data_IF_068155202977
#
_entry.id   IF_068155202977
#
_cell.length_a   1.000
_cell.length_b   1.000
_cell.length_c   1.000
_cell.angle_alpha   90.00
_cell.angle_beta   90.00
_cell.angle_gamma   90.00
#
_symmetry.space_group_name_H-M   'P 1'
#
loop_
_entity.id
_entity.type
_entity.pdbx_description
1 polymer ?
#
# COMPACT_ATOMS: atom_id res chain seq x y z
N UNK A 1 55.35 -118.53 7.67
CA UNK A 1 55.23 -118.13 9.60
C UNK A 1 56.15 -115.89 9.45
N UNK A 2 55.42 -115.45 8.56
CA UNK A 2 54.46 -114.58 9.55
C UNK A 2 55.38 -112.99 10.32
N UNK A 3 55.21 -111.92 9.05
CA UNK A 3 55.98 -110.79 9.57
C UNK A 3 55.17 -109.81 10.36
N UNK A 4 55.93 -109.47 11.15
CA UNK A 4 55.18 -108.26 12.40
C UNK A 4 54.88 -107.11 11.55
N UNK A 5 53.95 -106.56 11.71
CA UNK A 5 53.09 -105.48 10.91
C UNK A 5 53.52 -104.39 12.33
N UNK A 6 53.64 -102.65 12.13
CA UNK A 6 54.35 -101.69 12.78
C UNK A 6 52.35 -101.33 13.28
N UNK A 7 52.43 -100.96 14.32
CA UNK A 7 51.01 -100.19 14.80
C UNK A 7 51.27 -98.52 14.22
N UNK A 8 50.53 -98.53 13.49
CA UNK A 8 50.08 -96.54 13.22
C UNK A 8 49.33 -95.89 14.08
N UNK A 9 49.37 -95.15 14.98
CA UNK A 9 48.23 -94.31 15.92
C UNK A 9 47.33 -93.31 14.80
N UNK A 10 46.17 -93.65 14.89
CA UNK A 10 45.07 -93.09 14.45
C UNK A 10 45.08 -91.27 14.70
N UNK A 11 44.83 -90.88 13.68
CA UNK A 11 45.31 -89.31 14.03
C UNK A 11 43.80 -88.79 14.09
N UNK A 12 43.43 -88.00 14.88
CA UNK A 12 41.84 -87.66 15.35
C UNK A 12 41.84 -86.61 14.07
N UNK A 13 41.03 -86.72 13.12
CA UNK A 13 40.26 -85.31 12.67
C UNK A 13 39.52 -84.56 13.25
N UNK A 14 39.99 -83.77 13.63
CA UNK A 14 38.89 -82.38 14.00
C UNK A 14 38.62 -81.76 13.02
N UNK A 15 37.11 -82.26 13.12
CA UNK A 15 35.76 -81.66 12.30
C UNK A 15 35.77 -80.04 12.53
N UNK A 16 36.27 -79.45 11.67
CA UNK A 16 36.33 -77.77 11.44
C UNK A 16 34.99 -77.48 10.89
N UNK A 17 34.25 -77.95 10.93
CA UNK A 17 33.10 -77.65 9.95
C UNK A 17 31.75 -76.98 11.10
N UNK A 18 32.09 -77.49 12.18
CA UNK A 18 30.63 -76.74 13.33
C UNK A 18 31.28 -75.43 13.44
N UNK A 19 32.60 -75.08 14.28
CA UNK A 19 33.23 -73.76 13.94
C UNK A 19 33.26 -72.98 13.00
N UNK A 20 33.01 -73.40 11.93
CA UNK A 20 32.87 -72.63 11.03
C UNK A 20 31.22 -71.99 10.69
N UNK A 21 30.58 -73.06 10.32
CA UNK A 21 28.88 -72.75 10.77
C UNK A 21 28.61 -71.86 11.80
N UNK A 22 29.33 -71.74 13.18
CA UNK A 22 29.02 -71.11 14.29
C UNK A 22 29.54 -69.51 13.78
N UNK A 23 30.67 -69.10 13.14
CA UNK A 23 31.21 -67.54 12.98
C UNK A 23 29.84 -67.41 11.47
N UNK A 24 29.53 -68.11 10.70
CA UNK A 24 28.84 -67.37 9.59
C UNK A 24 27.59 -67.28 10.16
N UNK A 25 27.09 -67.99 11.26
CA UNK A 25 25.62 -67.16 11.72
C UNK A 25 25.92 -66.17 12.84
N UNK A 26 26.75 -66.05 13.90
CA UNK A 26 27.41 -64.89 14.40
C UNK A 26 27.49 -63.58 13.62
N UNK A 27 28.57 -63.62 12.51
CA UNK A 27 28.65 -62.85 11.45
C UNK A 27 27.09 -61.75 10.65
N UNK A 28 26.15 -63.14 10.30
CA UNK A 28 24.81 -62.87 9.96
C UNK A 28 23.78 -62.16 11.15
N UNK A 29 24.06 -62.49 12.24
CA UNK A 29 23.33 -61.92 13.50
C UNK A 29 23.82 -60.47 13.77
N UNK A 30 24.98 -60.37 13.78
CA UNK A 30 25.76 -58.85 14.09
C UNK A 30 25.87 -58.05 12.91
N UNK A 31 25.64 -57.99 11.49
CA UNK A 31 24.90 -57.55 10.44
C UNK A 31 23.67 -57.05 10.23
N UNK A 32 22.56 -58.11 10.64
CA UNK A 32 21.30 -57.58 10.90
C UNK A 32 20.90 -56.53 12.10
N UNK A 33 21.72 -57.14 13.07
CA UNK A 33 21.97 -55.78 14.24
C UNK A 33 22.29 -54.27 13.64
N UNK A 34 23.36 -54.79 13.23
CA UNK A 34 23.84 -53.48 12.49
C UNK A 34 23.17 -52.37 11.70
N UNK A 35 22.39 -53.33 10.43
CA UNK A 35 21.41 -52.91 9.80
C UNK A 35 20.35 -52.52 10.44
N UNK A 36 19.76 -52.89 11.49
CA UNK A 36 18.44 -52.95 12.11
C UNK A 36 18.71 -50.91 12.76
N UNK A 37 20.11 -51.21 13.04
CA UNK A 37 20.71 -50.22 13.79
C UNK A 37 21.03 -48.83 13.34
N UNK A 38 21.03 -48.87 12.31
CA UNK A 38 21.51 -48.06 10.92
C UNK A 38 20.29 -47.27 10.21
N UNK A 39 19.28 -48.26 10.32
CA UNK A 39 17.81 -48.51 10.18
C UNK A 39 17.13 -46.69 10.62
N UNK A 40 17.14 -47.98 12.12
CA UNK A 40 16.64 -46.92 13.19
C UNK A 40 17.45 -45.40 13.35
N UNK A 41 18.74 -45.38 13.70
CA UNK A 41 19.79 -44.02 13.54
C UNK A 41 19.25 -43.38 12.43
N UNK A 42 18.63 -43.90 11.37
CA UNK A 42 17.87 -43.24 9.48
C UNK A 42 16.80 -42.43 10.23
N UNK A 43 16.06 -43.44 10.74
CA UNK A 43 14.80 -43.00 11.09
C UNK A 43 14.20 -41.34 12.07
N UNK A 44 15.16 -42.17 13.17
CA UNK A 44 15.53 -40.71 14.28
C UNK A 44 16.35 -39.54 13.46
N UNK A 45 16.61 -39.61 12.40
CA UNK A 45 17.13 -38.71 11.71
C UNK A 45 16.39 -37.85 10.89
N UNK A 46 15.25 -38.95 10.36
CA UNK A 46 14.50 -38.27 9.80
C UNK A 46 13.72 -37.55 10.27
N UNK A 47 12.75 -38.40 11.20
CA UNK A 47 12.16 -37.79 12.41
C UNK A 47 12.72 -36.22 12.89
N UNK A 48 13.45 -35.81 13.45
CA UNK A 48 14.47 -34.65 13.74
C UNK A 48 14.43 -34.13 12.49
N UNK A 49 14.56 -33.94 11.26
CA UNK A 49 15.08 -32.68 10.07
C UNK A 49 13.56 -32.52 9.89
N UNK A 50 12.17 -33.62 9.43
CA UNK A 50 10.76 -33.37 9.48
C UNK A 50 10.82 -32.55 10.71
N UNK A 51 10.98 -32.95 12.15
CA UNK A 51 10.72 -31.45 13.56
C UNK A 51 11.15 -30.22 12.90
N UNK A 52 12.43 -30.19 12.76
CA UNK A 52 12.90 -29.19 12.80
C UNK A 52 12.49 -28.09 11.66
N UNK A 53 12.08 -28.94 10.53
CA UNK A 53 11.39 -27.78 9.26
C UNK A 53 10.44 -27.24 9.54
N UNK A 54 9.15 -27.69 10.63
CA UNK A 54 8.11 -28.16 10.82
C UNK A 54 8.43 -26.54 12.07
N UNK A 55 9.18 -26.75 13.09
CA UNK A 55 9.54 -25.59 13.90
C UNK A 55 10.16 -24.01 12.94
N UNK A 56 10.97 -24.60 12.15
CA UNK A 56 11.31 -23.74 11.17
C UNK A 56 9.95 -22.70 10.53
N UNK A 57 8.91 -23.68 9.84
CA UNK A 57 7.95 -23.13 9.21
C UNK A 57 7.03 -21.89 10.32
N UNK A 58 6.92 -22.65 11.45
CA UNK A 58 6.48 -21.76 12.32
C UNK A 58 6.61 -20.48 12.89
N UNK A 59 8.30 -20.40 12.83
CA UNK A 59 9.12 -19.38 13.32
C UNK A 59 8.77 -18.53 12.20
N UNK A 60 8.99 -18.60 10.67
CA UNK A 60 8.87 -18.14 9.79
C UNK A 60 7.43 -17.48 9.89
N UNK A 61 6.36 -18.03 9.78
CA UNK A 61 4.87 -17.08 9.90
C UNK A 61 4.76 -16.69 11.06
N UNK A 62 5.36 -16.94 12.20
CA UNK A 62 5.47 -15.64 13.52
C UNK A 62 5.87 -14.59 12.93
N UNK A 63 6.96 -15.06 12.35
CA UNK A 63 7.69 -13.19 11.82
C UNK A 63 7.17 -12.73 10.64
N UNK A 64 6.37 -13.26 9.88
CA UNK A 64 5.25 -12.87 9.07
C UNK A 64 4.35 -11.96 9.61
N UNK A 65 3.71 -12.71 10.58
CA UNK A 65 2.69 -11.75 10.97
C UNK A 65 3.49 -10.13 11.31
N UNK A 66 4.55 -10.08 11.66
CA UNK A 66 5.19 -8.96 11.70
C UNK A 66 5.34 -8.15 10.59
N UNK A 67 4.96 -8.81 9.36
CA UNK A 67 5.04 -8.21 8.06
C UNK A 67 3.68 -7.17 8.28
N UNK A 68 2.25 -7.67 9.06
CA UNK A 68 1.43 -6.98 8.97
C UNK A 68 1.23 -5.28 9.70
N UNK A 69 0.58 -4.46 9.50
CA UNK A 69 0.88 -2.82 9.61
C UNK A 69 0.36 -2.77 10.98
N UNK A 70 1.15 -2.25 11.97
CA UNK A 70 1.21 -2.14 13.62
C UNK A 70 1.09 -0.85 13.72
N UNK A 71 0.03 0.06 13.82
CA UNK A 71 -1.13 -0.22 13.46
C UNK A 71 -1.76 -0.44 12.19
N UNK A 72 -3.38 -0.68 11.89
CA UNK A 72 -3.37 -0.54 10.59
C UNK A 72 -3.47 0.47 10.11
N UNK A 73 -3.39 0.49 8.50
CA UNK A 73 -2.85 1.64 7.61
C UNK A 73 -4.31 2.04 7.73
N UNK A 74 -4.78 3.60 7.64
CA UNK A 74 -6.24 3.71 7.84
C UNK A 74 -6.41 5.42 7.01
N UNK A 75 -5.93 5.31 5.83
CA UNK A 75 -6.02 6.52 4.87
C UNK A 75 -6.98 7.48 5.27
N UNK A 76 -8.36 6.53 4.75
CA UNK A 76 -9.89 7.03 4.49
C UNK A 76 -10.39 8.06 5.98
N UNK A 77 -9.82 7.74 7.08
CA UNK A 77 -9.78 8.37 8.08
C UNK A 77 -9.22 9.74 7.91
N UNK A 78 -8.34 10.04 7.61
CA UNK A 78 -7.50 11.07 7.18
C UNK A 78 -7.50 11.77 6.17
N UNK A 79 -8.53 11.64 4.61
CA UNK A 79 -8.83 11.80 3.72
C UNK A 79 -9.48 12.51 3.96
N UNK A 80 -10.52 13.79 4.91
CA UNK A 80 -10.98 15.04 5.13
C UNK A 80 -10.33 15.71 5.88
N UNK A 81 -9.16 16.23 6.06
CA UNK A 81 -8.51 16.86 7.41
C UNK A 81 -9.14 18.21 7.50
N UNK A 82 -9.38 18.39 8.70
CA UNK A 82 -9.98 20.02 8.52
C UNK A 82 -8.66 21.38 8.86
N UNK A 83 -7.54 20.82 9.53
CA UNK A 83 -6.70 21.77 9.47
C UNK A 83 -5.11 21.27 9.06
N UNK A 84 -4.06 22.19 9.03
CA UNK A 84 -2.72 22.35 8.50
C UNK A 84 -1.91 20.56 9.26
N UNK A 85 -2.69 20.27 10.88
CA UNK A 85 -2.39 19.02 11.62
C UNK A 85 -2.42 17.77 10.86
N UNK A 86 -4.47 18.03 10.42
CA UNK A 86 -4.99 16.80 9.72
C UNK A 86 -4.18 16.24 8.14
N UNK A 87 -3.73 17.69 7.88
CA UNK A 87 -2.49 17.45 6.49
C UNK A 87 -1.39 16.54 7.01
N UNK A 88 -0.51 17.14 7.65
CA UNK A 88 0.34 17.01 8.10
C UNK A 88 0.53 15.11 8.64
N UNK A 89 -0.79 14.88 9.62
CA UNK A 89 -1.12 13.72 9.58
C UNK A 89 -1.55 12.37 8.03
N UNK A 90 -2.41 12.98 7.54
CA UNK A 90 -2.21 12.13 6.21
C UNK A 90 -0.73 12.05 5.64
N UNK A 91 0.18 13.13 5.20
CA UNK A 91 1.37 12.71 4.97
C UNK A 91 2.15 11.72 5.52
N UNK A 92 2.13 11.56 7.20
CA UNK A 92 2.71 10.45 7.67
C UNK A 92 1.91 9.29 7.14
N UNK A 93 0.94 8.94 6.84
CA UNK A 93 0.19 8.10 6.62
C UNK A 93 0.37 7.35 5.17
N UNK A 94 0.70 8.42 4.01
CA UNK A 94 1.10 8.18 2.93
C UNK A 94 2.32 7.32 3.09
N UNK A 95 3.24 8.30 3.80
CA UNK A 95 4.88 8.01 4.45
C UNK A 95 5.10 6.49 4.55
N UNK A 96 3.86 6.00 5.52
CA UNK A 96 3.91 4.86 6.21
C UNK A 96 3.87 3.77 5.19
N UNK A 97 2.50 4.06 4.31
CA UNK A 97 2.21 3.06 2.91
C UNK A 97 3.34 2.94 2.35
N UNK A 98 4.05 3.37 1.89
CA UNK A 98 5.45 3.74 1.16
C UNK A 98 6.41 2.55 1.98
N UNK A 99 6.80 3.22 3.20
CA UNK A 99 7.54 2.04 4.32
C UNK A 99 7.30 0.76 4.33
N UNK A 100 6.03 0.70 4.50
CA UNK A 100 5.30 -0.86 4.75
C UNK A 100 5.36 -1.86 3.54
N UNK A 101 5.01 -1.41 2.48
CA UNK A 101 5.27 -1.64 1.23
C UNK A 101 6.73 -2.01 0.41
N UNK A 102 7.84 -0.78 1.03
CA UNK A 102 9.10 -1.46 1.20
C UNK A 102 9.71 -2.49 2.05
N UNK A 103 9.11 -2.65 3.12
CA UNK A 103 9.27 -3.84 4.54
C UNK A 103 9.21 -5.01 3.59
N UNK A 104 7.54 -5.12 3.32
CA UNK A 104 7.07 -6.38 2.73
C UNK A 104 7.88 -6.62 1.53
N UNK A 105 8.00 -6.24 0.68
CA UNK A 105 8.79 -6.47 -0.64
C UNK A 105 10.29 -6.85 -0.32
N UNK A 106 10.67 -6.71 0.55
CA UNK A 106 11.88 -6.96 1.51
C UNK A 106 11.97 -8.49 2.30
N UNK A 107 11.11 -8.95 2.40
CA UNK A 107 10.70 -10.07 3.39
C UNK A 107 11.20 -11.80 2.34
N UNK A 108 11.57 -12.31 3.25
CA UNK A 108 12.27 -13.51 2.22
C UNK A 108 11.27 -14.61 2.66
N UNK A 109 10.81 -15.28 1.70
CA UNK A 109 9.68 -16.83 1.53
C UNK A 109 10.76 -17.98 3.08
N UNK A 110 10.17 -19.07 3.42
CA UNK A 110 10.22 -19.70 4.12
C UNK A 110 11.95 -20.69 4.11
N UNK A 111 13.27 -20.54 3.97
CA UNK A 111 14.20 -21.37 4.01
C UNK A 111 14.10 -22.73 4.86
N UNK A 112 13.66 -23.67 4.09
CA UNK A 112 13.24 -24.72 4.75
C UNK A 112 13.97 -26.08 4.49
N UNK A 113 14.82 -26.74 4.53
CA UNK A 113 15.48 -27.96 4.32
C UNK A 113 15.07 -29.00 4.55
N UNK A 114 14.57 -29.79 3.92
CA UNK A 114 14.43 -31.43 4.36
C UNK A 114 15.25 -32.48 3.81
N UNK A 115 16.46 -31.76 3.54
CA UNK A 115 17.50 -33.16 3.40
C UNK A 115 17.69 -33.88 2.47
N UNK A 116 18.43 -35.04 3.21
CA UNK A 116 17.87 -36.08 2.12
C UNK A 116 16.61 -37.03 3.02
N UNK A 117 15.70 -36.44 3.64
CA UNK A 117 14.73 -37.47 3.97
C UNK A 117 13.52 -38.05 3.22
N UNK A 118 13.42 -39.60 3.18
CA UNK A 118 12.59 -39.75 1.83
C UNK A 118 11.23 -39.08 1.61
N UNK A 119 10.98 -39.55 0.50
CA UNK A 119 9.48 -38.87 -0.39
C UNK A 119 8.61 -39.44 1.03
N UNK A 120 8.43 -40.98 0.36
CA UNK A 120 7.43 -41.06 1.32
C UNK A 120 7.44 -41.37 2.82
N UNK A 121 8.31 -40.36 3.49
CA UNK A 121 8.86 -40.49 5.14
C UNK A 121 7.23 -39.52 5.87
N UNK A 122 6.59 -39.96 6.65
CA UNK A 122 5.35 -39.15 7.28
C UNK A 122 5.39 -37.76 7.59
N UNK A 123 4.85 -36.98 7.09
CA UNK A 123 5.23 -35.62 7.71
C UNK A 123 5.80 -34.73 6.70
N UNK A 124 7.20 -35.44 5.28
CA UNK A 124 7.52 -35.07 5.32
C UNK A 124 6.79 -34.12 3.20
N UNK A 125 5.98 -34.59 3.00
CA UNK A 125 5.02 -34.04 2.11
C UNK A 125 4.13 -33.03 2.60
N UNK A 126 3.75 -33.30 3.71
CA UNK A 126 2.98 -31.91 4.66
C UNK A 126 3.98 -30.41 4.90
N UNK A 127 4.91 -31.26 5.34
CA UNK A 127 6.20 -29.80 5.35
C UNK A 127 6.88 -29.30 4.26
N UNK A 128 6.67 -30.05 3.12
CA UNK A 128 7.57 -29.20 1.89
C UNK A 128 5.77 -28.65 1.13
N UNK A 129 4.67 -28.97 1.16
CA UNK A 129 3.44 -28.52 0.96
C UNK A 129 2.80 -27.22 1.25
N UNK A 130 3.12 -27.23 2.80
CA UNK A 130 3.49 -26.03 3.92
C UNK A 130 3.90 -24.76 3.85
N UNK A 131 5.40 -25.13 3.08
CA UNK A 131 6.16 -24.21 2.61
C UNK A 131 6.38 -23.86 1.33
N UNK A 132 5.47 -24.33 0.43
CA UNK A 132 5.25 -24.24 -0.87
C UNK A 132 3.83 -22.99 -0.83
N UNK A 133 3.17 -23.22 0.19
CA UNK A 133 1.89 -22.61 0.23
C UNK A 133 2.28 -21.11 0.91
N UNK A 134 3.17 -21.08 2.20
CA UNK A 134 3.43 -20.15 2.78
C UNK A 134 4.55 -19.34 1.77
N UNK A 135 5.32 -19.66 0.73
CA UNK A 135 6.10 -18.99 -0.29
C UNK A 135 4.96 -18.77 -1.55
N UNK A 136 4.32 -18.81 -1.72
CA UNK A 136 3.19 -18.41 -2.56
C UNK A 136 2.37 -17.20 -2.18
N UNK A 137 1.70 -17.80 -0.76
CA UNK A 137 1.14 -16.65 -0.05
C UNK A 137 1.95 -15.27 0.17
N UNK A 138 3.20 -15.26 0.53
CA UNK A 138 4.19 -14.00 0.42
C UNK A 138 4.29 -13.19 -0.57
N UNK A 139 4.28 -14.48 -1.72
CA UNK A 139 4.61 -13.62 -3.58
C UNK A 139 3.38 -13.13 -3.63
N UNK A 140 2.15 -13.20 -3.10
CA UNK A 140 0.85 -13.16 -3.44
C UNK A 140 0.64 -11.39 -2.59
N UNK A 141 0.88 -11.79 -1.41
CA UNK A 141 0.93 -10.11 -0.44
C UNK A 141 1.91 -9.60 -0.87
N UNK A 142 2.84 -9.79 -1.28
CA UNK A 142 3.73 -8.73 -1.78
C UNK A 142 3.98 -7.91 -2.90
N UNK A 143 2.77 -9.13 -3.90
CA UNK A 143 2.39 -8.33 -5.08
C UNK A 143 1.11 -7.33 -4.89
N UNK A 144 0.33 -7.60 -4.17
CA UNK A 144 -1.03 -7.00 -3.53
C UNK A 144 -0.28 -5.65 -3.03
N UNK A 145 0.46 -5.89 -1.50
CA UNK A 145 1.08 -4.61 -1.16
C UNK A 145 1.23 -3.91 -2.39
N UNK A 146 2.58 -4.02 -2.94
CA UNK A 146 2.94 -3.11 -3.52
C UNK A 146 2.11 -2.63 -4.58
N UNK A 147 1.01 -3.32 -5.22
CA UNK A 147 -0.31 -2.47 -6.07
C UNK A 147 -0.95 -2.09 -5.21
N UNK A 148 -1.59 -1.99 -4.03
CA UNK A 148 -1.69 -0.92 -3.26
C UNK A 148 -0.99 0.48 -3.13
N UNK A 149 0.37 0.27 -2.81
CA UNK A 149 1.17 1.05 -2.67
C UNK A 149 1.52 2.13 -3.81
N UNK A 150 1.26 1.40 -5.13
CA UNK A 150 1.71 2.54 -6.45
C UNK A 150 0.14 3.07 -6.38
N UNK A 151 -0.88 2.87 -6.26
CA UNK A 151 -2.07 3.52 -6.11
C UNK A 151 -1.64 4.90 -5.43
N UNK A 152 -1.44 4.39 -4.20
CA UNK A 152 -1.37 5.45 -2.76
C UNK A 152 -0.17 6.09 -3.63
N UNK A 153 1.04 6.08 -4.50
CA UNK A 153 1.82 7.10 -4.58
C UNK A 153 1.10 8.40 -5.50
N UNK A 154 0.76 8.16 -6.42
CA UNK A 154 0.00 9.29 -7.19
C UNK A 154 -1.03 10.06 -6.50
N UNK A 155 -1.96 9.23 -5.24
CA UNK A 155 -3.17 10.20 -4.71
C UNK A 155 -2.14 10.92 -3.61
N UNK A 156 -1.20 10.07 -3.34
CA UNK A 156 -0.35 10.77 -1.73
C UNK A 156 0.44 12.00 -2.12
N UNK A 157 0.61 11.79 -3.78
CA UNK A 157 1.46 13.22 -4.33
C UNK A 157 0.43 14.28 -4.36
N UNK A 158 -0.92 14.18 -5.11
CA UNK A 158 -1.56 15.21 -4.94
C UNK A 158 -2.22 15.80 -4.31
N UNK A 159 -3.12 14.75 -3.63
CA UNK A 159 -4.12 14.78 -2.80
C UNK A 159 -3.54 15.73 -1.90
N UNK A 160 -2.83 15.59 -0.97
CA UNK A 160 -2.15 16.86 0.04
C UNK A 160 -2.09 17.83 -0.01
N UNK A 161 -1.61 18.38 -1.36
CA UNK A 161 -1.28 19.72 -1.91
C UNK A 161 -2.69 20.40 -2.42
N UNK A 162 -3.56 19.70 -3.06
CA UNK A 162 -4.78 19.98 -3.08
C UNK A 162 -5.49 20.64 -1.62
N UNK A 163 -5.30 19.93 -0.39
CA UNK A 163 -5.61 20.71 0.41
C UNK A 163 -5.21 21.86 1.25
N UNK A 164 -3.64 22.04 0.61
CA UNK A 164 -2.79 22.82 0.94
C UNK A 164 -3.47 24.47 0.88
N UNK A 165 -3.09 23.79 -0.93
CA UNK A 165 -3.88 25.08 -1.57
C UNK A 165 -5.44 25.82 -1.34
N UNK A 166 -6.24 24.57 -0.89
CA UNK A 166 -7.74 24.85 -0.25
C UNK A 166 -7.53 26.19 1.57
N UNK A 167 -6.27 25.85 2.15
CA UNK A 167 -6.33 25.66 3.74
C UNK A 167 -5.56 27.52 3.15
N UNK A 168 -4.64 27.39 2.48
CA UNK A 168 -4.03 28.67 2.08
C UNK A 168 -5.15 29.76 1.26
N UNK A 169 -5.73 29.52 0.09
CA UNK A 169 -6.99 30.32 -0.25
C UNK A 169 -7.67 30.44 1.19
N UNK A 170 -8.59 29.44 2.11
CA UNK A 170 -9.45 30.42 2.94
C UNK A 170 -8.74 31.10 4.06
N UNK A 171 -7.10 31.42 4.37
CA UNK A 171 -6.86 32.66 4.95
C UNK A 171 -6.62 33.71 4.00
N UNK A 172 -5.98 33.67 2.76
CA UNK A 172 -6.20 34.60 1.95
C UNK A 172 -7.65 35.25 1.67
N UNK A 173 -8.74 34.64 1.44
CA UNK A 173 -10.29 34.94 1.70
C UNK A 173 -10.78 35.53 2.51
N UNK A 174 -10.29 35.21 4.16
CA UNK A 174 -10.64 36.12 5.49
C UNK A 174 -9.72 37.15 5.66
N UNK A 175 -8.35 37.19 4.87
CA UNK A 175 -7.75 38.62 4.54
C UNK A 175 -8.47 39.62 3.86
N UNK A 176 -8.72 38.91 2.49
CA UNK A 176 -9.38 40.19 2.01
C UNK A 176 -11.17 40.46 2.66
N UNK A 177 -11.59 39.29 2.62
CA UNK A 177 -13.16 39.73 3.82
C UNK A 177 -13.16 40.62 4.20
N UNK A 178 -11.40 40.67 4.98
CA UNK A 178 -11.41 41.61 6.19
C UNK A 178 -11.12 43.01 5.66
N UNK A 179 -10.83 42.85 4.60
CA UNK A 179 -10.59 44.79 3.62
C UNK A 179 -11.80 45.03 3.22
N UNK A 180 -12.64 44.05 2.85
CA UNK A 180 -13.93 44.33 1.99
C UNK A 180 -15.33 44.33 2.99
N UNK A 181 -14.91 43.91 4.41
CA UNK A 181 -15.33 44.34 5.80
C UNK A 181 -15.68 45.65 6.14
N UNK A 182 -15.40 46.59 5.62
CA UNK A 182 -15.21 48.23 5.72
C UNK A 182 -16.22 48.75 4.93
N UNK A 183 -16.58 48.19 3.92
CA UNK A 183 -17.81 48.57 3.17
C UNK A 183 -19.34 48.09 3.92
N UNK A 184 -20.30 49.67 3.83
CA UNK A 184 -21.71 49.16 4.06
C UNK A 184 -23.06 48.41 3.19
N UNK A 185 -22.88 47.31 3.89
CA UNK A 185 -23.73 46.11 3.80
C UNK A 185 -25.17 46.15 2.45
N UNK A 186 -25.22 47.58 1.89
CA UNK A 186 -26.22 48.14 1.15
C UNK A 186 -25.88 47.51 -0.46
N UNK A 187 -24.78 47.31 -0.41
CA UNK A 187 -24.49 47.36 -2.05
C UNK A 187 -23.97 45.73 -2.54
N UNK A 188 -24.47 45.53 -3.00
CA UNK A 188 -24.08 43.75 -3.80
C UNK A 188 -22.76 43.68 -4.51
N UNK A 189 -21.13 43.35 -4.09
CA UNK A 189 -20.59 43.46 -4.90
C UNK A 189 -19.28 44.43 -4.40
N UNK A 190 -19.25 44.99 -2.79
CA UNK A 190 -19.06 45.78 -2.53
C UNK A 190 -17.39 45.58 -2.40
N UNK A 191 -16.61 46.80 -3.61
CA UNK A 191 -15.46 47.41 -3.35
C UNK A 191 -15.50 48.82 -2.61
N UNK A 192 -14.82 49.35 -1.58
CA UNK A 192 -15.14 50.03 -1.22
C UNK A 192 -15.21 51.39 -1.53
N UNK A 193 -15.94 52.51 -1.43
CA UNK A 193 -15.97 53.55 -2.44
C UNK A 193 -14.56 54.44 -2.31
N UNK A 194 -14.23 54.51 -1.57
CA UNK A 194 -12.93 54.94 -1.60
C UNK A 194 -11.93 53.94 -1.91
N UNK A 195 -11.01 54.89 -3.18
CA UNK A 195 -10.08 53.98 -3.87
C UNK A 195 -8.74 53.79 -3.34
N UNK A 196 -8.88 54.51 -2.15
CA UNK A 196 -8.09 54.43 -1.52
C UNK A 196 -6.87 53.19 -0.79
N UNK A 197 -7.99 52.38 -0.29
CA UNK A 197 -7.70 50.96 0.12
C UNK A 197 -7.79 50.14 -1.07
N UNK A 198 -7.77 50.35 -2.78
CA UNK A 198 -7.73 49.54 -3.67
C UNK A 198 -6.62 48.89 -4.08
N UNK A 199 -5.41 49.59 -3.86
CA UNK A 199 -4.39 48.37 -3.69
C UNK A 199 -4.06 47.81 -2.55
N UNK A 200 -4.44 47.52 -1.56
CA UNK A 200 -4.31 46.55 -1.04
C UNK A 200 -5.67 45.35 -0.91
N UNK A 201 -6.76 46.07 -1.17
CA UNK A 201 -7.52 44.80 -1.86
C UNK A 201 -6.77 43.91 -3.47
N UNK A 202 -6.36 44.75 -3.96
CA UNK A 202 -5.96 44.32 -5.48
C UNK A 202 -4.74 43.37 -5.14
N UNK A 203 -3.78 43.40 -4.14
CA UNK A 203 -2.44 42.70 -3.49
C UNK A 203 -3.26 41.51 -2.76
N UNK A 204 -4.64 41.55 -2.03
CA UNK A 204 -5.31 40.28 -1.20
C UNK A 204 -5.67 39.29 -2.45
N UNK A 205 -5.86 40.23 -3.42
CA UNK A 205 -6.57 38.88 -4.51
C UNK A 205 -5.45 38.11 -5.16
N UNK A 206 -4.44 38.51 -5.29
CA UNK A 206 -3.64 37.43 -5.56
C UNK A 206 -3.35 35.64 -4.85
N UNK A 207 -3.01 36.12 -3.03
CA UNK A 207 -3.14 35.08 -2.03
C UNK A 207 -4.63 34.50 -2.26
N UNK A 208 -5.77 35.19 -2.15
CA UNK A 208 -7.16 34.51 -1.97
C UNK A 208 -7.25 33.94 -3.49
N UNK A 209 -6.87 34.35 -4.84
CA UNK A 209 -7.42 33.81 -6.08
C UNK A 209 -6.76 33.24 -7.22
N UNK A 210 -5.89 34.31 -7.23
CA UNK A 210 -4.72 33.92 -8.46
C UNK A 210 -3.68 32.72 -8.24
N UNK A 211 -2.97 32.37 -6.92
CA UNK A 211 -1.77 31.87 -6.97
C UNK A 211 -2.94 30.21 -6.43
N UNK A 212 -4.26 30.18 -5.57
CA UNK A 212 -4.68 29.14 -5.38
C UNK A 212 -4.78 28.65 -6.58
N UNK A 213 -5.84 29.56 -7.82
CA UNK A 213 -6.18 29.17 -8.85
C UNK A 213 -5.11 28.39 -9.80
N UNK A 214 -3.89 29.11 -9.71
CA UNK A 214 -2.54 28.28 -11.01
C UNK A 214 -2.10 27.32 -10.14
N UNK A 215 -2.09 27.23 -9.12
CA UNK A 215 -1.71 25.99 -8.04
C UNK A 215 -2.46 25.19 -8.44
N UNK A 216 -3.74 25.15 -8.21
CA UNK A 216 -5.13 24.10 -8.78
C UNK A 216 -5.28 23.21 -9.91
N UNK A 217 -4.88 24.68 -10.90
CA UNK A 217 -4.47 24.34 -12.52
C UNK A 217 -3.66 23.36 -12.83
N UNK A 218 -2.22 23.52 -12.16
CA UNK A 218 -1.20 22.32 -11.79
C UNK A 218 -1.41 21.06 -11.70
N UNK A 219 -2.52 21.35 -10.20
CA UNK A 219 -2.44 19.73 -9.41
C UNK A 219 -3.57 19.08 -9.88
N UNK A 220 -4.28 19.61 -10.79
CA UNK A 220 -5.51 18.97 -10.92
C UNK A 220 -5.12 18.46 -12.74
N UNK A 221 -4.18 18.82 -13.13
CA UNK A 221 -3.75 18.74 -14.74
C UNK A 221 -2.75 17.38 -14.43
N UNK A 222 -1.53 17.23 -13.72
CA UNK A 222 -1.07 16.15 -13.44
C UNK A 222 -2.23 14.93 -13.55
N UNK A 223 -3.30 15.21 -13.34
CA UNK A 223 -4.60 13.32 -13.13
C UNK A 223 -4.95 13.65 -12.23
N UNK A 224 -5.89 12.75 -12.17
CA UNK A 224 -6.61 12.01 -10.93
C UNK A 224 -7.07 10.62 -10.96
N UNK A 225 -7.45 9.80 -10.23
CA UNK A 225 -7.62 8.90 -10.60
C UNK A 225 -8.96 8.43 -11.75
N UNK A 226 -9.14 7.35 -12.39
CA UNK A 226 -9.68 6.98 -12.95
C UNK A 226 -11.32 7.21 -13.62
N UNK A 227 -11.58 6.85 -11.60
CA UNK A 227 -12.90 7.22 -12.02
C UNK A 227 -13.21 9.09 -11.81
N UNK A 228 -12.35 9.61 -11.65
CA UNK A 228 -12.60 11.60 -11.41
C UNK A 228 -12.03 11.73 -12.68
N UNK A 229 -10.86 11.42 -13.51
CA UNK A 229 -10.06 11.98 -14.37
C UNK A 229 -10.80 13.11 -15.45
N UNK A 230 -12.13 13.10 -15.80
CA UNK A 230 -12.78 13.91 -16.21
C UNK A 230 -13.20 15.32 -15.72
N UNK A 231 -13.46 15.17 -14.32
CA UNK A 231 -13.84 16.02 -13.41
C UNK A 231 -12.60 16.79 -13.24
N UNK A 232 -11.44 16.24 -13.37
CA UNK A 232 -10.52 16.88 -12.87
C UNK A 232 -9.49 17.57 -13.91
N UNK A 233 -9.75 17.06 -15.43
CA UNK A 233 -9.46 17.76 -16.07
C UNK A 233 -10.37 19.15 -16.29
N UNK A 234 -11.82 18.50 -16.35
CA UNK A 234 -12.29 20.25 -15.92
C UNK A 234 -12.13 21.32 -15.22
N UNK A 235 -11.91 20.56 -13.90
CA UNK A 235 -11.48 21.77 -13.01
C UNK A 235 -10.01 22.45 -12.74
N UNK A 236 -9.18 21.12 -13.78
CA UNK A 236 -7.85 22.12 -14.38
C UNK A 236 -7.74 22.92 -15.57
N UNK A 237 -8.57 23.26 -16.27
CA UNK A 237 -9.02 24.16 -17.38
C UNK A 237 -10.10 25.07 -16.78
N UNK A 238 -10.68 25.02 -15.66
CA UNK A 238 -11.73 26.09 -15.29
C UNK A 238 -10.62 27.19 -14.38
N UNK A 239 -9.67 26.35 -13.96
CA UNK A 239 -8.84 27.32 -12.46
C UNK A 239 -7.40 27.45 -13.13
N UNK A 240 -7.75 27.62 -14.55
CA UNK A 240 -6.34 27.82 -15.35
C UNK A 240 -6.83 29.05 -16.34
N UNK A 241 -8.02 29.29 -16.35
CA UNK A 241 -8.82 30.30 -17.07
C UNK A 241 -9.24 31.28 -15.93
N UNK A 242 -9.33 30.88 -14.45
CA UNK A 242 -9.57 32.23 -13.58
C UNK A 242 -8.75 33.17 -14.06
N UNK A 243 -6.98 32.56 -13.83
CA UNK A 243 -5.95 33.10 -13.72
C UNK A 243 -5.59 34.63 -13.68
N UNK A 244 -6.07 34.48 -15.42
CA UNK A 244 -5.96 35.87 -16.43
C UNK A 244 -7.00 36.57 -16.11
N UNK A 245 -8.43 36.01 -15.18
CA UNK A 245 -9.29 37.18 -14.89
C UNK A 245 -9.57 37.40 -13.23
N UNK A 246 -8.91 36.99 -12.55
CA UNK A 246 -8.54 37.44 -11.33
C UNK A 246 -7.38 38.51 -11.19
N UNK A 247 -6.26 38.31 -12.40
CA UNK A 247 -5.11 39.25 -12.67
C UNK A 247 -5.71 40.43 -13.39
N UNK A 248 -6.62 40.44 -14.16
CA UNK A 248 -7.40 41.76 -14.52
C UNK A 248 -8.16 42.56 -13.47
N UNK A 249 -8.62 41.83 -12.64
CA UNK A 249 -9.57 42.47 -11.73
C UNK A 249 -8.96 43.13 -10.42
N UNK A 250 -7.44 42.51 -10.30
CA UNK A 250 -6.79 42.96 -9.29
C UNK A 250 -6.01 44.38 -9.94
N UNK A 251 -5.76 44.14 -10.97
CA UNK A 251 -5.59 45.40 -11.97
C UNK A 251 -6.16 46.97 -12.47
N UNK A 252 -7.05 46.75 -12.15
CA UNK A 252 -8.35 47.09 -12.48
C UNK A 252 -8.67 47.81 -11.24
N UNK A 253 -8.32 47.36 -9.78
CA UNK A 253 -8.05 48.06 -8.70
C UNK A 253 -7.19 48.82 -8.64
N UNK A 254 -5.80 48.22 -8.82
CA UNK A 254 -5.18 49.21 -8.92
C UNK A 254 -4.61 50.50 -9.71
N UNK A 255 -5.53 50.48 -10.96
CA UNK A 255 -5.69 51.86 -11.97
C UNK A 255 -6.63 52.30 -10.90
N UNK A 256 -7.52 52.34 -10.28
CA UNK A 256 -8.78 53.29 -9.65
C UNK A 256 -9.83 53.33 -10.46
N UNK A 257 -10.26 52.75 -11.47
CA UNK A 257 -10.79 53.02 -12.63
C UNK A 257 -12.58 52.15 -12.43
N UNK A 258 -13.32 53.02 -11.58
CA UNK A 258 -14.36 52.23 -10.92
C UNK A 258 -15.22 51.27 -12.60
N UNK A 259 -14.85 52.19 -13.38
CA UNK A 259 -15.55 51.26 -14.91
C UNK A 259 -14.93 49.59 -15.23
N UNK A 260 -13.81 49.67 -15.31
CA UNK A 260 -12.73 48.51 -15.05
C UNK A 260 -13.04 47.80 -14.34
N UNK A 261 -12.94 47.89 -13.03
CA UNK A 261 -13.64 47.16 -11.56
C UNK A 261 -15.02 46.51 -11.90
N UNK A 262 -15.89 46.80 -12.70
CA UNK A 262 -16.90 46.66 -12.68
C UNK A 262 -17.16 45.74 -13.96
N UNK A 263 -16.29 45.70 -15.16
CA UNK A 263 -15.91 44.90 -16.28
C UNK A 263 -15.72 43.81 -15.53
N UNK A 264 -14.31 44.04 -14.83
CA UNK A 264 -13.70 42.75 -14.70
C UNK A 264 -14.47 41.87 -13.54
N UNK A 265 -15.34 42.63 -13.01
CA UNK A 265 -16.14 41.63 -12.03
C UNK A 265 -17.15 40.92 -12.72
N UNK A 266 -17.65 41.78 -13.86
CA UNK A 266 -18.78 40.99 -14.76
C UNK A 266 -18.13 39.78 -15.70
N UNK A 267 -17.20 40.12 -15.87
CA UNK A 267 -16.09 38.59 -16.68
C UNK A 267 -16.04 38.01 -15.73
N UNK A 268 -15.64 38.04 -14.48
CA UNK A 268 -15.51 37.03 -13.86
C UNK A 268 -16.86 36.31 -13.18
N UNK A 269 -17.79 36.84 -13.06
CA UNK A 269 -19.27 36.17 -12.59
C UNK A 269 -19.90 35.47 -14.07
N UNK A 270 -20.11 35.89 -14.81
CA UNK A 270 -20.31 35.22 -16.00
C UNK A 270 -19.30 34.09 -16.33
N UNK A 271 -18.07 33.97 -15.88
CA UNK A 271 -17.08 33.01 -16.51
C UNK A 271 -17.56 31.71 -14.95
N UNK A 272 -17.55 32.36 -13.48
CA UNK A 272 -17.61 31.59 -12.65
C UNK A 272 -19.12 30.74 -12.75
N UNK A 273 -20.28 31.56 -13.80
CA UNK A 273 -21.68 30.92 -13.43
C UNK A 273 -21.35 29.95 -14.62
N UNK A 274 -20.85 29.93 -15.71
CA UNK A 274 -20.16 28.72 -16.57
C UNK A 274 -19.81 28.16 -16.34
N UNK A 275 -18.66 28.19 -15.44
CA UNK A 275 -17.99 27.12 -15.03
C UNK A 275 -18.66 26.19 -13.81
N UNK A 276 -18.93 26.72 -12.87
CA UNK A 276 -20.16 25.91 -12.26
C UNK A 276 -20.96 25.23 -12.29
N UNK A 277 -21.49 25.51 -13.69
CA UNK A 277 -22.49 25.05 -14.50
C UNK A 277 -22.32 23.46 -15.40
N UNK A 278 -21.16 24.48 -15.88
CA UNK A 278 -19.90 22.74 -16.49
C UNK A 278 -19.19 21.60 -15.55
N UNK A 279 -19.07 22.30 -14.18
CA UNK A 279 -18.49 21.50 -13.00
C UNK A 279 -19.85 20.44 -12.66
N UNK A 280 -20.88 21.02 -12.09
CA UNK A 280 -21.85 20.33 -11.91
C UNK A 280 -22.62 19.29 -12.76
N UNK A 281 -22.68 19.40 -13.84
CA UNK A 281 -22.91 18.91 -15.03
C UNK A 281 -21.95 17.40 -14.65
N UNK A 282 -20.39 17.74 -15.44
CA UNK A 282 -19.28 16.62 -15.36
C UNK A 282 -19.37 15.98 -14.00
N UNK A 283 -19.66 16.47 -12.93
CA UNK A 283 -19.84 15.72 -11.53
C UNK A 283 -21.20 14.41 -11.84
N UNK A 284 -22.22 14.97 -12.11
CA UNK A 284 -23.24 14.18 -12.31
C UNK A 284 -23.08 12.83 -13.16
N UNK A 285 -22.74 13.60 -14.67
CA UNK A 285 -22.24 12.62 -15.76
C UNK A 285 -21.48 11.64 -15.33
N UNK A 286 -20.35 12.01 -14.25
CA UNK A 286 -19.46 10.70 -13.77
C UNK A 286 -20.13 10.15 -12.63
N UNK A 287 -21.57 10.32 -12.26
CA UNK A 287 -22.24 9.85 -11.49
C UNK A 287 -23.70 9.07 -12.06
N UNK A 288 -23.66 8.00 -13.13
CA UNK A 288 -24.86 8.08 -13.41
C UNK A 288 -25.69 7.15 -12.68
N UNK A 289 -26.78 7.60 -12.82
CA UNK A 289 -27.86 6.68 -11.72
C UNK A 289 -27.68 7.29 -10.21
N UNK A 290 -26.97 8.05 -9.67
CA UNK A 290 -26.88 8.20 -8.18
C UNK A 290 -27.51 10.09 -8.28
N UNK A 291 -28.48 10.38 -7.64
CA UNK A 291 -29.22 11.75 -7.53
C UNK A 291 -28.14 12.83 -6.60
N UNK A 292 -27.67 13.49 -7.19
CA UNK A 292 -26.20 14.02 -6.90
C UNK A 292 -26.95 15.32 -6.88
N UNK A 293 -26.98 16.03 -5.07
CA UNK A 293 -27.59 17.02 -4.71
C UNK A 293 -26.87 18.26 -4.44
N UNK A 294 -25.15 17.47 -4.32
CA UNK A 294 -24.25 18.82 -4.02
C UNK A 294 -23.18 18.54 -4.36
N UNK A 295 -22.80 19.08 -5.83
CA UNK A 295 -21.84 18.02 -6.57
C UNK A 295 -20.34 18.53 -6.27
N UNK A 296 -20.07 19.44 -5.14
CA UNK A 296 -19.14 19.87 -4.87
C UNK A 296 -18.67 18.64 -3.67
N UNK A 297 -19.65 18.60 -2.79
CA UNK A 297 -19.60 17.90 -1.79
C UNK A 297 -19.36 15.90 -2.04
N UNK A 298 -20.05 15.95 -3.34
CA UNK A 298 -19.69 14.45 -4.08
C UNK A 298 -18.88 14.16 -5.01
N UNK A 299 -18.10 15.60 -5.37
CA UNK A 299 -16.54 15.48 -5.89
C UNK A 299 -15.45 15.06 -4.75
N UNK A 300 -15.66 15.91 -4.00
CA UNK A 300 -14.42 15.88 -2.69
C UNK A 300 -15.12 14.56 -2.12
N UNK A 301 -15.37 13.42 -2.15
CA UNK A 301 -16.27 12.48 -1.77
C UNK A 301 -15.58 11.37 -2.80
N UNK A 302 -15.48 11.80 -3.81
CA UNK A 302 -15.02 10.83 -4.94
C UNK A 302 -13.56 11.09 -4.70
N UNK A 303 -12.68 12.34 -5.04
CA UNK A 303 -11.29 12.14 -4.77
C UNK A 303 -11.09 11.49 -3.07
N UNK A 304 -11.66 11.60 -2.32
CA UNK A 304 -11.23 10.65 -0.70
C UNK A 304 -11.97 9.36 -0.91
N UNK A 305 -12.96 8.53 -1.98
CA UNK A 305 -12.63 7.12 -1.97
C UNK A 305 -11.68 6.43 -3.01
N UNK A 306 -10.86 7.21 -3.22
CA UNK A 306 -9.39 6.51 -3.63
C UNK A 306 -8.69 6.30 -2.34
N UNK A 307 -9.00 6.87 -0.96
CA UNK A 307 -8.30 6.67 0.04
C UNK A 307 -8.83 4.87 0.96
N UNK A 308 -9.79 5.20 0.48
CA UNK A 308 -10.76 3.84 1.16
C UNK A 308 -10.54 2.75 0.41
N UNK A 309 -10.07 2.69 -1.35
CA UNK A 309 -10.01 2.02 -2.24
C UNK A 309 -8.52 1.30 -2.02
N UNK A 310 -7.68 1.97 -1.43
CA UNK A 310 -6.01 1.57 -1.07
C UNK A 310 -6.27 0.75 0.28
N UNK A 311 -7.05 1.44 1.27
CA UNK A 311 -7.02 0.73 2.31
C UNK A 311 -8.05 -0.57 2.30
N UNK A 312 -8.48 -0.87 1.69
CA UNK A 312 -9.26 -1.70 1.47
C UNK A 312 -8.84 -3.04 0.78
N UNK A 313 -7.88 -2.84 -0.17
CA UNK A 313 -6.71 -3.58 -0.92
C UNK A 313 -5.89 -4.49 -0.13
N UNK A 314 -5.08 -3.29 0.89
CA UNK A 314 -4.06 -3.38 1.92
C UNK A 314 -5.13 -4.54 2.77
N UNK A 315 -5.83 -3.99 3.29
CA UNK A 315 -6.71 -4.93 4.23
C UNK A 315 -7.16 -6.05 3.76
N UNK A 316 -7.86 -6.49 2.38
CA UNK A 316 -7.59 -7.57 1.76
C UNK A 316 -6.30 -8.66 1.45
N UNK A 317 -5.20 -7.92 1.33
CA UNK A 317 -3.89 -8.32 1.25
C UNK A 317 -3.60 -9.13 2.51
N UNK A 318 -3.48 -8.49 3.69
CA UNK A 318 -3.03 -8.62 5.10
C UNK A 318 -4.11 -10.18 5.27
N UNK A 319 -5.82 -10.17 4.86
CA UNK A 319 -6.66 -11.21 5.15
C UNK A 319 -6.26 -12.55 4.25
N UNK A 320 -5.60 -12.21 3.75
CA UNK A 320 -5.08 -13.38 2.25
C UNK A 320 -3.90 -14.10 3.14
N UNK A 321 -2.94 -13.16 3.08
CA UNK A 321 -2.02 -13.52 3.97
C UNK A 321 -2.00 -14.57 5.40
N UNK A 322 -3.36 -14.02 6.44
CA UNK A 322 -3.74 -14.47 7.09
C UNK A 322 -4.45 -15.86 7.06
N UNK A 323 -5.40 -16.11 6.05
CA UNK A 323 -5.45 -17.39 5.59
C UNK A 323 -4.72 -18.33 4.98
N UNK A 324 -3.53 -17.95 5.30
CA UNK A 324 -2.49 -19.27 4.95
C UNK A 324 -1.48 -19.27 6.03
N UNK A 325 -1.11 -18.38 6.60
CA UNK A 325 -0.34 -18.61 7.91
C UNK A 325 -0.85 -18.48 8.98
N UNK A 326 -0.98 -19.69 9.48
CA UNK A 326 -1.88 -20.18 10.46
C UNK A 326 -2.28 -21.58 10.89
#
# INVERSE_FOLDING_TARGET
MTVPRAHVRPRKRRSFVPALISIVVTLAVALGALLVWQRSQQTAWNEEAVATANADLDAWESDALGLLATPPIDLAALASPADADGVAAFRAECDRIQTHAATVAAAAAPEVSLGKVPEEFPGRAEAQARRTADAEALTAYQEQVAAAAELATGFCESYPAILEVQQAQTAGVATLDGLLAECSVSDSGCVPVETDTWGQIADAVGPAYVEPAQRRAELFAAGCGEATAGVCSLVAEQSGALVPLYTAYADALRSGDRDAVESARGDLETTLTDQQTAFDQAVRDANPGVEVADPAATFASMLASDAATIDANLAAAETALLAVIG
#
